data_IF_114423382279
#
_entry.id   IF_114423382279
#
_cell.length_a   1.000
_cell.length_b   1.000
_cell.length_c   1.000
_cell.angle_alpha   90.00
_cell.angle_beta   90.00
_cell.angle_gamma   90.00
#
_symmetry.space_group_name_H-M   'P 1'
#
loop_
_entity.id
_entity.type
_entity.pdbx_description
1 polymer ?
#
# COMPACT_ATOMS: atom_id res chain seq x y z
N UNK A 1 -7.62 -4.61 12.51
CA UNK A 1 -7.43 -4.47 10.88
C UNK A 1 -8.84 -3.66 10.71
N UNK A 2 -8.85 -3.10 9.50
CA UNK A 2 -10.01 -2.15 9.00
C UNK A 2 -9.79 -2.52 7.58
N UNK A 3 -11.75 -3.22 7.30
CA UNK A 3 -11.63 -3.26 5.72
C UNK A 3 -12.31 -1.51 5.64
N UNK A 4 -11.96 -1.24 4.08
CA UNK A 4 -13.14 -0.74 3.60
C UNK A 4 -14.83 -0.88 3.13
N UNK A 5 -15.41 -0.93 3.42
CA UNK A 5 -17.20 -1.12 2.56
C UNK A 5 -17.37 -0.83 1.27
N UNK A 6 -16.89 -0.17 0.69
CA UNK A 6 -16.19 -0.38 -0.48
C UNK A 6 -16.09 -1.53 -1.35
N UNK A 7 -14.63 -1.77 -0.86
CA UNK A 7 -14.25 -2.67 -1.44
C UNK A 7 -14.08 -4.29 -0.79
N UNK A 8 -15.00 -4.75 0.44
CA UNK A 8 -15.53 -5.68 0.97
C UNK A 8 -16.23 -5.98 -0.05
N UNK A 9 -17.10 -5.77 -0.83
CA UNK A 9 -18.42 -6.02 -2.00
C UNK A 9 -17.87 -6.86 -2.92
N UNK A 10 -16.17 -6.82 -3.10
CA UNK A 10 -15.83 -7.82 -4.28
C UNK A 10 -15.47 -9.28 -3.62
N UNK A 11 -15.67 -10.07 -4.41
CA UNK A 11 -15.29 -11.32 -3.76
C UNK A 11 -14.07 -11.84 -4.47
N UNK A 12 -13.24 -11.41 -5.21
CA UNK A 12 -12.26 -11.52 -5.91
C UNK A 12 -10.63 -11.02 -5.66
N UNK A 13 -11.15 -10.13 -4.75
CA UNK A 13 -9.77 -9.22 -3.94
C UNK A 13 -9.70 -9.73 -2.03
N UNK A 14 -8.80 -9.29 -1.89
CA UNK A 14 -8.62 -9.83 -0.35
C UNK A 14 -7.63 -7.78 -0.11
N UNK A 15 -8.55 -7.54 0.77
CA UNK A 15 -7.60 -6.25 1.23
C UNK A 15 -7.72 -5.95 2.76
N UNK A 16 -6.86 -5.28 3.24
CA UNK A 16 -7.06 -4.61 4.46
C UNK A 16 -6.12 -3.60 5.01
N UNK A 17 -6.25 -2.47 5.67
CA UNK A 17 -5.46 -1.50 6.52
C UNK A 17 -5.48 -1.99 8.11
N UNK A 18 -3.88 -2.64 7.99
CA UNK A 18 -3.41 -3.07 9.69
C UNK A 18 -3.42 -1.85 10.51
N UNK A 19 -3.70 -2.53 11.72
CA UNK A 19 -3.51 -1.51 12.81
C UNK A 19 -2.11 -2.01 13.72
N UNK A 20 -1.87 -1.58 14.66
CA UNK A 20 -0.14 -2.09 15.53
C UNK A 20 -0.16 -3.16 16.37
N UNK A 21 -1.47 -3.79 16.51
CA UNK A 21 -2.04 -4.72 17.15
C UNK A 21 -1.77 -6.52 16.17
N UNK A 22 -1.18 -7.07 17.44
CA UNK A 22 -0.75 -9.11 16.73
C UNK A 22 0.40 -9.20 15.92
N UNK A 23 1.67 -8.29 16.55
CA UNK A 23 2.61 -9.21 15.86
C UNK A 23 3.79 -9.18 16.81
N UNK A 24 4.97 -9.32 16.65
CA UNK A 24 6.07 -9.68 17.35
C UNK A 24 7.19 -8.72 18.15
N UNK A 25 6.89 -7.36 17.26
CA UNK A 25 7.55 -6.55 17.78
C UNK A 25 7.43 -5.67 19.11
N UNK A 26 8.07 -5.23 19.64
CA UNK A 26 8.35 -5.15 21.46
C UNK A 26 8.84 -3.64 21.63
N UNK A 27 8.70 -2.92 22.78
CA UNK A 27 8.88 -1.66 22.85
C UNK A 27 8.13 -0.21 22.01
N UNK A 28 8.70 0.45 21.49
CA UNK A 28 8.22 1.35 20.46
C UNK A 28 7.63 0.81 19.31
N UNK A 29 8.01 -0.10 18.67
CA UNK A 29 7.24 -1.06 17.52
C UNK A 29 6.29 -1.81 18.02
N UNK A 30 5.87 -2.47 19.37
CA UNK A 30 4.93 -3.13 20.08
C UNK A 30 3.66 -2.64 19.02
N UNK A 31 2.85 -3.53 18.70
CA UNK A 31 3.29 -5.11 18.16
C UNK A 31 3.38 -5.41 16.72
N UNK A 32 3.08 -4.70 15.55
CA UNK A 32 3.09 -5.47 14.47
C UNK A 32 3.64 -4.37 13.44
N UNK A 33 4.76 -3.89 13.81
CA UNK A 33 5.88 -3.10 13.15
C UNK A 33 6.07 -4.31 11.46
N UNK A 34 6.08 -3.39 10.27
CA UNK A 34 6.61 -3.92 8.83
C UNK A 34 7.22 -3.51 8.55
N UNK A 35 7.82 -2.41 9.27
CA UNK A 35 9.03 -1.18 8.43
C UNK A 35 9.99 -1.89 8.60
N UNK A 36 10.86 -1.98 7.41
CA UNK A 36 12.05 -2.87 7.13
C UNK A 36 13.50 -1.42 7.25
N UNK A 37 13.06 -0.20 7.24
CA UNK A 37 13.59 0.96 7.16
C UNK A 37 13.72 1.28 8.98
N UNK A 38 13.41 0.99 9.49
CA UNK A 38 13.05 1.13 11.47
C UNK A 38 14.26 0.42 12.01
N UNK A 39 14.29 0.78 13.21
CA UNK A 39 15.72 0.31 14.16
C UNK A 39 14.92 -0.88 14.67
N UNK A 40 13.85 -1.13 14.47
CA UNK A 40 13.16 -2.77 14.88
C UNK A 40 14.20 -3.86 14.37
N UNK A 41 14.08 -5.18 15.40
CA UNK A 41 14.74 -6.19 15.04
C UNK A 41 14.55 -6.75 13.61
N UNK A 42 15.14 -6.75 12.97
CA UNK A 42 15.08 -7.37 11.10
C UNK A 42 14.03 -9.21 11.63
N UNK A 43 14.55 -9.61 12.39
CA UNK A 43 13.37 -10.86 12.73
C UNK A 43 12.08 -10.88 13.08
N UNK A 44 11.79 -9.83 13.60
CA UNK A 44 10.19 -8.90 14.55
C UNK A 44 9.44 -8.64 13.04
N UNK A 45 10.43 -7.98 12.31
CA UNK A 45 10.00 -7.10 11.14
C UNK A 45 9.30 -8.75 10.03
N UNK A 46 9.98 -9.17 9.75
CA UNK A 46 10.10 -10.60 8.89
C UNK A 46 8.67 -11.51 9.69
N UNK A 47 8.77 -11.75 10.75
CA UNK A 47 7.39 -12.20 11.03
C UNK A 47 6.24 -11.62 11.17
N UNK A 48 5.99 -10.21 11.64
CA UNK A 48 4.89 -9.56 11.28
C UNK A 48 4.57 -9.42 9.73
N UNK A 49 5.65 -9.28 8.95
CA UNK A 49 5.14 -9.44 6.95
C UNK A 49 4.69 -10.96 6.70
N UNK A 50 5.20 -12.46 7.83
CA UNK A 50 4.56 -13.23 7.12
C UNK A 50 3.10 -13.47 8.04
N UNK A 51 2.71 -12.79 9.48
CA UNK A 51 1.61 -12.33 9.74
C UNK A 51 0.43 -12.07 8.86
N UNK A 52 1.11 -10.66 8.29
CA UNK A 52 0.27 -9.93 7.24
C UNK A 52 -0.13 -10.79 5.96
N UNK A 53 1.08 -11.20 5.17
CA UNK A 53 1.08 -12.07 4.45
C UNK A 53 -0.12 -13.04 4.45
N UNK A 54 0.15 -13.99 5.74
CA UNK A 54 -0.94 -15.47 5.61
C UNK A 54 -2.71 -14.89 5.63
N UNK A 55 -2.87 -13.21 6.75
CA UNK A 55 -4.27 -12.66 6.75
C UNK A 55 -4.45 -12.34 4.77
N UNK A 56 -3.90 -11.81 4.10
CA UNK A 56 -4.30 -10.79 2.98
C UNK A 56 -4.57 -12.38 2.26
N UNK A 57 -3.13 -13.23 1.76
CA UNK A 57 -3.00 -14.04 1.04
C UNK A 57 -2.68 -15.77 2.28
N UNK A 58 -2.83 -16.66 2.50
CA UNK A 58 -2.43 -17.82 2.83
C UNK A 58 -1.27 -18.46 1.53
N UNK A 59 -1.72 -18.52 0.67
CA UNK A 59 -1.43 -19.38 -0.54
C UNK A 59 0.04 -18.25 -1.15
N UNK A 60 -0.38 -17.09 -0.94
CA UNK A 60 1.34 -16.33 -1.32
C UNK A 60 2.45 -17.03 -0.85
N UNK A 61 3.75 -16.74 -1.87
CA UNK A 61 5.36 -16.81 -1.06
C UNK A 61 5.31 -16.16 -0.35
N UNK A 62 5.44 -14.32 -0.48
CA UNK A 62 5.75 -13.33 -0.26
C UNK A 62 4.47 -12.08 0.08
N UNK A 63 4.43 -10.76 0.42
CA UNK A 63 3.92 -9.77 0.15
C UNK A 63 5.06 -8.63 -0.46
N UNK A 64 4.54 -7.61 -1.39
CA UNK A 64 5.72 -6.95 -2.52
C UNK A 64 5.19 -5.44 -1.43
N UNK A 65 6.53 -4.58 -1.41
CA UNK A 65 7.00 -3.88 -1.18
C UNK A 65 7.98 -2.70 -1.51
N UNK A 66 7.49 -1.64 -1.44
CA UNK A 66 8.66 -0.44 -2.24
C UNK A 66 9.44 0.18 -0.69
N UNK A 67 10.58 0.36 -1.30
CA UNK A 67 11.57 1.36 -0.30
C UNK A 67 10.61 2.69 -0.80
N UNK A 68 10.22 3.04 -0.01
CA UNK A 68 8.98 4.09 0.15
C UNK A 68 9.71 5.62 0.15
N UNK A 69 10.17 6.63 -1.06
CA UNK A 69 10.81 7.44 -0.78
C UNK A 69 10.27 8.96 -1.27
N UNK A 70 8.97 8.87 -0.75
CA UNK A 70 8.05 10.19 -0.63
C UNK A 70 7.79 11.06 -2.22
N UNK A 71 8.08 10.18 -3.02
CA UNK A 71 8.18 10.58 -4.66
C UNK A 71 6.81 9.83 -5.29
N UNK A 72 6.68 10.61 -6.51
CA UNK A 72 5.73 10.26 -7.16
C UNK A 72 5.38 9.03 -8.56
N UNK A 73 7.27 7.81 -8.07
CA UNK A 73 7.16 7.29 -8.75
C UNK A 73 6.32 5.74 -8.35
N UNK A 74 6.09 4.91 -9.48
CA UNK A 74 5.45 3.84 -9.00
C UNK A 74 5.65 2.60 -10.14
N UNK A 75 5.42 1.18 -9.77
CA UNK A 75 5.91 0.40 -10.95
C UNK A 75 4.52 -0.90 -10.87
N UNK A 76 4.57 -1.10 -12.17
CA UNK A 76 3.57 -1.80 -12.27
C UNK A 76 3.89 -3.31 -12.38
N UNK A 77 3.88 -4.53 -11.89
CA UNK A 77 4.25 -5.46 -12.12
C UNK A 77 2.85 -6.53 -12.44
N UNK A 78 3.35 -6.54 -14.04
CA UNK A 78 2.38 -7.52 -14.65
C UNK A 78 2.93 -9.33 -14.90
N UNK A 79 2.37 -10.09 -15.13
CA UNK A 79 2.72 -11.14 -15.77
C UNK A 79 3.66 -11.68 -15.81
N UNK A 80 4.62 -10.60 -16.66
CA UNK A 80 6.05 -11.33 -17.55
C UNK A 80 7.07 -10.91 -16.60
N UNK A 81 6.86 -10.01 -15.45
CA UNK A 81 7.78 -9.05 -14.62
C UNK A 81 8.70 -10.27 -13.65
N UNK A 82 9.97 -10.53 -14.00
CA UNK A 82 10.48 -11.63 -13.20
C UNK A 82 10.65 -10.51 -11.42
N UNK A 83 10.27 -10.65 -10.73
CA UNK A 83 10.45 -10.01 -9.26
C UNK A 83 11.74 -10.48 -8.54
N UNK A 84 12.87 -10.14 -8.92
CA UNK A 84 13.97 -9.93 -8.08
C UNK A 84 14.04 -9.71 -7.39
N UNK A 85 14.51 -9.78 -6.15
CA UNK A 85 14.85 -9.47 -4.62
C UNK A 85 15.37 -7.65 -4.60
N UNK A 86 14.71 -7.09 -3.88
CA UNK A 86 15.04 -5.65 -3.28
C UNK A 86 15.09 -4.41 -4.84
N UNK A 87 14.07 -4.36 -5.70
CA UNK A 87 14.26 -3.00 -6.45
C UNK A 87 13.12 -2.72 -6.89
N UNK A 88 12.18 -2.05 -5.94
CA UNK A 88 11.29 -1.15 -6.18
C UNK A 88 11.32 0.45 -5.14
N UNK A 89 11.97 1.25 -5.75
CA UNK A 89 11.95 2.27 -5.17
C UNK A 89 11.22 3.42 -5.73
N UNK A 90 10.07 3.77 -4.71
CA UNK A 90 9.08 4.72 -5.35
C UNK A 90 7.69 4.26 -4.10
N UNK A 91 6.19 4.79 -4.42
CA UNK A 91 5.40 5.14 -3.72
C UNK A 91 4.18 4.32 -4.16
N UNK A 92 4.15 4.12 -5.13
CA UNK A 92 3.14 3.10 -5.74
C UNK A 92 3.25 1.44 -6.33
N UNK A 93 2.70 0.30 -5.94
CA UNK A 93 2.65 -0.61 -6.38
C UNK A 93 1.29 -1.19 -7.82
N UNK A 94 1.52 -1.18 -8.64
CA UNK A 94 0.20 -1.60 -9.48
C UNK A 94 0.65 -3.06 -9.56
N UNK A 95 -0.43 -3.88 -9.78
CA UNK A 95 -0.49 -5.37 -10.14
C UNK A 95 -2.14 -5.88 -10.81
N UNK A 96 -1.79 -6.70 -11.95
CA UNK A 96 -3.10 -7.67 -12.61
C UNK A 96 -2.37 -9.09 -12.47
N UNK A 97 -1.42 -9.28 -11.76
CA UNK A 97 -1.18 -10.85 -11.06
C UNK A 97 -2.07 -11.26 -10.04
N UNK A 98 -2.81 -12.64 -10.12
CA UNK A 98 -2.96 -13.19 -9.40
C UNK A 98 -2.31 -13.78 -8.31
N UNK A 99 -3.29 -13.89 -6.81
CA UNK A 99 -1.75 -14.40 -6.00
C UNK A 99 -0.61 -13.64 -5.54
N UNK A 100 -0.84 -12.07 -5.83
CA UNK A 100 0.42 -11.49 -5.58
C UNK A 100 -0.41 -10.37 -4.96
N UNK A 101 -0.04 -10.28 -3.42
CA UNK A 101 0.18 -9.17 -2.40
C UNK A 101 1.15 -8.81 -2.69
N UNK A 102 0.05 -6.61 -2.69
CA UNK A 102 1.03 -5.36 -2.65
C UNK A 102 0.71 -5.08 -1.54
N UNK A 103 2.09 -4.21 -0.93
CA UNK A 103 1.35 -3.15 0.39
C UNK A 103 2.30 -1.98 0.02
N UNK A 104 1.76 -1.20 0.61
CA UNK A 104 2.62 -0.07 1.04
C UNK A 104 2.91 0.55 2.88
N UNK A 105 3.44 0.76 3.58
CA UNK A 105 3.79 1.30 5.13
C UNK A 105 3.28 2.31 5.06
N UNK A 106 2.97 3.17 6.09
CA UNK A 106 1.99 3.89 6.54
C UNK A 106 2.32 4.25 8.16
N UNK A 107 2.83 5.37 8.37
CA UNK A 107 2.56 5.70 10.21
C UNK A 107 2.02 7.28 9.74
N UNK A 108 0.94 7.76 9.81
CA UNK A 108 0.20 9.23 9.42
C UNK A 108 0.25 9.29 7.99
N UNK A 109 1.31 9.31 7.02
CA UNK A 109 0.90 9.31 5.49
C UNK A 109 -0.22 8.57 5.24
N UNK A 110 -1.02 8.78 4.24
CA UNK A 110 -2.68 8.29 3.18
C UNK A 110 -2.21 7.32 2.78
N UNK A 111 -2.47 6.23 3.33
CA UNK A 111 -2.74 4.60 2.40
C UNK A 111 -3.97 4.89 1.72
N UNK A 112 -3.59 4.39 0.14
CA UNK A 112 -4.66 4.46 -0.62
C UNK A 112 -4.55 3.19 -1.49
N UNK A 113 -5.58 2.02 -1.16
CA UNK A 113 -6.16 0.61 -2.55
C UNK A 113 -7.34 0.99 -3.11
N UNK A 114 -6.40 0.65 -4.60
CA UNK A 114 -7.39 0.65 -5.75
C UNK A 114 -8.39 -0.70 -6.77
N UNK A 115 -9.08 -0.80 -6.87
CA UNK A 115 -9.20 -1.97 -7.26
C UNK A 115 -10.45 -1.91 -8.80
N UNK A 116 -9.73 -2.18 -9.52
CA UNK A 116 -10.71 -2.13 -11.08
C UNK A 116 -11.27 -3.35 -11.43
N UNK A 117 -12.69 -3.84 -11.31
CA UNK A 117 -13.51 -5.21 -11.58
C UNK A 117 -12.88 -5.91 -12.71
N UNK A 118 -13.36 -5.26 -13.70
CA UNK A 118 -13.05 -5.49 -14.72
C UNK A 118 -11.64 -5.89 -15.34
N UNK A 119 -10.47 -5.16 -15.21
CA UNK A 119 -9.35 -5.72 -15.62
C UNK A 119 -9.08 -6.50 -14.57
N UNK A 120 -9.32 -6.69 -13.11
CA UNK A 120 -8.76 -7.28 -11.93
C UNK A 120 -7.38 -6.75 -11.55
N UNK A 121 -7.39 -5.66 -11.88
CA UNK A 121 -6.27 -4.72 -11.43
C UNK A 121 -6.18 -3.89 -10.27
N UNK A 122 -5.45 -4.17 -9.61
CA UNK A 122 -5.26 -3.32 -8.04
C UNK A 122 -3.78 -2.58 -7.59
N UNK A 123 -4.49 -1.80 -7.08
CA UNK A 123 -3.22 -0.65 -6.56
C UNK A 123 -3.21 -0.10 -5.17
N UNK A 124 -1.71 -0.13 -4.69
CA UNK A 124 -1.54 0.11 -3.47
C UNK A 124 -0.47 1.16 -3.36
N UNK A 125 -0.88 2.38 -2.62
CA UNK A 125 -0.20 4.02 -2.86
C UNK A 125 -0.12 4.11 -1.39
N UNK A 126 1.36 4.82 -1.40
CA UNK A 126 1.58 5.67 -0.51
C UNK A 126 1.42 7.01 -0.45
N UNK A 127 0.47 7.76 -0.02
CA UNK A 127 0.70 9.17 -0.21
C UNK A 127 0.68 9.76 0.77
N UNK A 128 2.33 10.48 1.47
CA UNK A 128 2.50 11.53 2.30
C UNK A 128 2.30 12.87 1.31
N UNK A 129 2.23 13.73 2.30
CA UNK A 129 2.16 15.20 1.18
C UNK A 129 3.22 14.89 0.09
N UNK A 130 4.07 15.29 0.02
CA UNK A 130 5.37 15.33 -1.21
C UNK A 130 4.99 14.37 -2.16
N UNK A 131 4.31 13.37 -1.86
CA UNK A 131 4.09 12.41 -3.08
C UNK A 131 2.73 12.99 -3.74
N UNK A 132 1.33 13.13 -2.74
CA UNK A 132 0.50 13.75 -2.78
C UNK A 132 0.49 15.40 -3.87
N UNK A 133 1.36 15.69 -3.24
CA UNK A 133 1.11 17.22 -3.67
C UNK A 133 2.26 17.06 -5.56
N UNK A 134 2.70 15.73 -5.88
CA UNK A 134 3.43 15.27 -6.58
C UNK A 134 2.57 14.63 -7.46
N UNK A 135 1.56 14.71 -7.64
CA UNK A 135 0.05 13.59 -8.01
C UNK A 135 -0.02 12.40 -8.34
N UNK A 136 0.69 11.54 -7.13
CA UNK A 136 1.16 10.11 -7.67
C UNK A 136 -0.36 9.79 -7.09
N UNK A 137 -1.03 10.02 -6.80
CA UNK A 137 -2.84 9.26 -7.00
C UNK A 137 -2.99 9.40 -8.21
N UNK A 138 -3.28 10.77 -9.04
CA UNK A 138 -3.35 10.69 -10.48
C UNK A 138 -3.23 10.25 -11.96
N UNK A 139 -1.02 10.27 -10.99
CA UNK A 139 -0.41 9.16 -11.80
C UNK A 139 -0.55 8.04 -11.78
N UNK A 140 -1.45 7.36 -11.11
CA UNK A 140 -1.23 5.75 -10.59
C UNK A 140 -2.61 5.58 -11.86
N UNK A 141 -4.14 6.30 -11.56
CA UNK A 141 -5.50 6.34 -11.82
C UNK A 141 -5.20 6.77 -13.82
N UNK A 142 -4.41 7.61 -13.89
CA UNK A 142 -3.53 7.72 -15.54
C UNK A 142 -3.30 6.55 -16.31
N UNK A 143 -2.37 5.31 -15.42
CA UNK A 143 -1.69 4.75 -15.85
C UNK A 143 -3.25 3.36 -16.11
N UNK A 144 -3.41 2.84 -14.80
CA UNK A 144 -4.50 1.79 -14.91
C UNK A 144 -5.57 2.13 -15.84
N UNK A 145 -6.26 3.56 -16.15
CA UNK A 145 -6.31 3.64 -17.40
C UNK A 145 -5.96 3.65 -18.75
N UNK A 146 -4.69 4.08 -18.88
CA UNK A 146 -4.12 3.37 -19.75
C UNK A 146 -3.87 2.34 -20.29
N UNK A 147 -4.09 1.39 -18.94
CA UNK A 147 -3.85 -0.21 -19.16
C UNK A 147 -5.23 -0.62 -19.53
N UNK A 148 -6.42 0.06 -19.83
CA UNK A 148 -7.40 -0.75 -20.39
C UNK A 148 -8.81 -0.59 -19.12
N UNK A 149 -8.07 -0.02 -17.43
CA UNK A 149 -9.34 0.21 -16.70
C UNK A 149 -10.28 1.87 -17.16
N UNK A 150 -11.45 1.24 -16.85
CA UNK A 150 -12.28 2.57 -17.28
C UNK A 150 -12.61 3.13 -15.38
N UNK A 151 -12.79 4.73 -15.42
CA UNK A 151 -12.94 5.12 -14.15
C UNK A 151 -14.18 4.67 -13.26
N UNK A 152 -15.55 4.44 -14.49
CA UNK A 152 -16.36 4.15 -13.51
C UNK A 152 -16.45 2.53 -12.70
N UNK A 153 -15.26 1.61 -13.34
CA UNK A 153 -14.73 0.16 -12.77
C UNK A 153 -14.04 0.49 -11.47
N UNK A 154 -13.03 1.79 -10.91
CA UNK A 154 -12.23 1.83 -10.26
C UNK A 154 -12.64 2.25 -9.09
N UNK A 155 -12.60 1.31 -7.51
CA UNK A 155 -13.12 1.57 -6.52
C UNK A 155 -11.50 1.98 -6.09
N UNK A 156 -11.36 3.06 -5.39
CA UNK A 156 -10.20 3.30 -4.13
C UNK A 156 -11.21 3.66 -2.62
N UNK A 157 -10.17 3.38 -1.68
CA UNK A 157 -10.06 3.41 0.04
C UNK A 157 -9.05 4.24 -0.09
N UNK A 158 -9.53 5.22 0.63
CA UNK A 158 -8.33 5.64 1.92
C UNK A 158 -8.15 5.03 3.51
N UNK A 159 -7.40 4.68 3.61
CA UNK A 159 -7.37 4.07 5.19
C UNK A 159 -7.23 4.71 5.97
N UNK A 160 -6.14 4.62 7.24
CA UNK A 160 -5.97 5.54 8.45
C UNK A 160 -4.44 5.94 8.26
N UNK A 161 -4.92 7.62 7.99
CA UNK A 161 -4.36 8.21 8.62
C UNK A 161 -4.41 9.78 9.36
N UNK A 162 -2.94 10.76 9.27
CA UNK A 162 -3.20 11.65 10.36
C UNK A 162 -4.31 12.71 9.86
N UNK A 163 -5.03 12.80 11.02
CA UNK A 163 -6.48 14.00 10.51
C UNK A 163 -6.12 15.12 10.42
N UNK A 164 -7.23 16.15 9.85
CA UNK A 164 -7.04 17.52 9.80
C UNK A 164 -6.36 18.15 11.21
N UNK A 165 -7.22 17.77 12.29
CA UNK A 165 -6.76 18.30 13.63
C UNK A 165 -6.12 17.54 14.14
N UNK A 166 -5.01 16.97 13.43
CA UNK A 166 -4.14 16.52 14.06
C UNK A 166 -2.63 16.26 13.48
N UNK A 167 -2.57 17.01 11.94
CA UNK A 167 -2.00 17.36 11.08
C UNK A 167 -1.18 19.08 11.33
N UNK A 168 -0.73 19.26 11.90
CA UNK A 168 0.11 20.50 12.15
C UNK A 168 0.84 20.66 11.38
N UNK A 169 0.90 21.99 10.39
CA UNK A 169 2.14 22.55 9.57
C UNK A 169 2.22 23.87 9.63
N UNK A 170 3.31 24.16 8.90
CA UNK A 170 3.57 26.25 9.12
C UNK A 170 2.97 26.40 7.98
N UNK A 171 2.56 27.97 8.02
CA UNK A 171 1.61 28.61 6.96
C UNK A 171 2.11 28.85 5.78
N UNK A 172 3.94 28.72 5.45
CA UNK A 172 4.61 28.67 4.79
C UNK A 172 3.88 27.09 3.38
N UNK A 173 3.58 26.42 4.21
CA UNK A 173 3.48 24.89 3.82
C UNK A 173 1.90 24.74 3.31
N UNK A 174 1.24 25.48 3.47
CA UNK A 174 -0.01 25.87 2.77
C UNK A 174 -0.03 26.43 1.69
N UNK A 175 -0.63 26.09 0.15
CA UNK A 175 -0.29 26.55 -0.92
C UNK A 175 -2.06 27.11 -2.02
#
# INVERSE_FOLDING_TARGET
>A
MIKSKKLNRFQNINHAFFNRIGGKSTGIFKSLNCGSGSADKKKNILKNLTIVKNIINPKSKKIILLNQIHSNKFHFIDKNLKILKNKFEGDALITNRANLPIAVLTADCAPILIHDEKTKMIAAIHAGWKGAYKDIVIKVINFMIKKGCATKNITAAIGPCISVNSYEVKEDFIK
#
